data_IF_168123339007
#
_entry.id   IF_168123339007
#
_cell.length_a   1.000
_cell.length_b   1.000
_cell.length_c   1.000
_cell.angle_alpha   90.00
_cell.angle_beta   90.00
_cell.angle_gamma   90.00
#
_symmetry.space_group_name_H-M   'P 1'
#
loop_
_entity.id
_entity.type
_entity.pdbx_description
1 polymer ?
#
# COMPACT_ATOMS: atom_id res chain seq x y z
N UNK A 1 8.59 -17.98 3.11
CA UNK A 1 8.83 -16.80 2.96
C UNK A 1 9.22 -15.91 4.18
N UNK A 2 9.98 -15.02 4.64
CA UNK A 2 10.18 -14.40 5.69
C UNK A 2 10.09 -13.47 6.54
N UNK A 3 9.33 -12.65 5.75
CA UNK A 3 8.52 -11.46 6.00
C UNK A 3 7.78 -10.99 5.77
N UNK A 4 6.14 -10.75 6.15
CA UNK A 4 5.42 -9.69 5.22
C UNK A 4 5.05 -8.58 5.85
N UNK A 5 4.53 -7.37 4.79
CA UNK A 5 4.14 -5.90 5.13
C UNK A 5 2.87 -5.70 5.76
N UNK A 6 2.71 -5.03 6.76
CA UNK A 6 1.29 -5.31 7.48
C UNK A 6 0.87 -3.85 7.87
N UNK A 7 0.24 -3.51 7.30
CA UNK A 7 -0.68 -1.47 7.23
C UNK A 7 -1.28 -1.57 9.00
N UNK A 8 -1.11 -0.60 9.37
CA UNK A 8 -1.68 -0.12 10.39
C UNK A 8 -2.76 0.90 10.34
N UNK A 9 -3.96 -0.10 10.87
CA UNK A 9 -5.10 0.22 11.05
C UNK A 9 -5.75 1.08 12.53
N UNK A 10 -5.26 0.92 13.03
CA UNK A 10 -4.91 2.17 14.33
C UNK A 10 -4.23 1.75 15.39
N UNK A 11 -3.72 3.53 15.65
CA UNK A 11 -2.76 3.15 17.30
C UNK A 11 -3.70 3.19 18.50
N UNK A 12 -3.19 2.28 19.15
CA UNK A 12 -4.31 2.70 20.51
C UNK A 12 -3.68 2.02 22.00
N UNK A 13 -3.93 3.05 22.85
CA UNK A 13 -3.18 3.24 24.03
C UNK A 13 -3.63 1.49 25.16
N UNK A 14 -3.52 1.08 25.42
CA UNK A 14 -3.74 -0.78 26.01
C UNK A 14 -3.95 -0.17 27.37
N UNK A 15 -4.54 -1.18 28.22
CA UNK A 15 -4.35 -1.51 29.67
C UNK A 15 -2.99 -1.12 30.25
N UNK A 16 -2.44 -0.58 31.32
CA UNK A 16 -1.48 -0.16 32.18
C UNK A 16 -0.47 0.60 30.93
N UNK A 17 -1.36 1.77 30.08
CA UNK A 17 -0.70 2.53 29.57
C UNK A 17 -0.31 2.05 28.20
N UNK A 18 -0.02 0.86 27.48
CA UNK A 18 0.95 0.59 26.62
C UNK A 18 0.57 0.74 25.54
N UNK A 19 1.28 1.33 24.87
CA UNK A 19 1.25 1.46 23.20
C UNK A 19 1.32 0.25 22.96
N UNK A 20 -0.49 0.32 21.54
CA UNK A 20 -0.18 -0.67 20.81
C UNK A 20 -0.53 -0.27 19.58
N UNK A 21 -0.17 -0.89 18.56
CA UNK A 21 -0.88 -1.00 16.65
C UNK A 21 -1.66 -2.05 16.48
N UNK A 22 -2.64 -1.78 16.12
CA UNK A 22 -3.84 -2.95 15.02
C UNK A 22 -3.20 -2.98 13.94
N UNK A 23 -3.13 -3.97 12.95
CA UNK A 23 -2.96 -3.93 11.27
C UNK A 23 -3.88 -4.51 10.94
N UNK A 24 -3.65 -4.39 9.98
CA UNK A 24 -5.20 -5.00 8.70
C UNK A 24 -5.35 -6.35 8.32
N UNK A 25 -4.81 -7.57 8.88
CA UNK A 25 -4.80 -8.40 9.07
C UNK A 25 -4.97 -8.70 10.63
N UNK A 26 -5.18 -8.24 11.30
CA UNK A 26 -6.08 -7.82 12.84
C UNK A 26 -4.78 -8.54 13.88
N UNK A 27 -3.53 -8.72 13.50
CA UNK A 27 -2.65 -8.29 14.70
C UNK A 27 -2.63 -7.59 15.73
N UNK A 28 -1.80 -7.55 16.76
CA UNK A 28 -1.79 -6.51 17.99
C UNK A 28 -0.14 -6.60 18.11
N UNK A 29 0.28 -5.76 17.64
CA UNK A 29 2.17 -5.27 17.97
C UNK A 29 2.14 -4.90 19.34
N UNK A 30 2.98 -4.99 20.65
CA UNK A 30 2.91 -4.12 21.91
C UNK A 30 4.45 -2.98 21.56
N UNK A 31 4.17 -1.99 22.15
CA UNK A 31 5.43 -1.23 22.58
C UNK A 31 6.16 -1.11 20.81
N UNK A 32 5.11 -0.58 19.75
CA UNK A 32 5.54 -0.03 18.75
C UNK A 32 6.38 1.31 18.87
N UNK A 33 7.40 1.75 17.80
CA UNK A 33 8.07 3.32 17.83
C UNK A 33 7.11 4.15 17.49
N UNK A 34 7.40 5.24 18.67
CA UNK A 34 6.46 6.26 18.47
C UNK A 34 5.93 7.18 17.35
N UNK A 35 7.14 6.84 15.95
CA UNK A 35 7.10 7.99 15.34
C UNK A 35 6.07 6.78 14.13
N UNK A 36 4.98 5.44 14.76
CA UNK A 36 4.66 5.11 13.93
C UNK A 36 2.78 5.37 13.77
N UNK A 37 2.75 5.78 12.74
CA UNK A 37 1.18 6.08 12.23
C UNK A 37 -0.01 5.33 11.86
N UNK A 38 -1.13 5.66 11.73
CA UNK A 38 -2.20 5.21 11.02
C UNK A 38 -2.04 5.58 9.67
N UNK A 39 -2.17 4.53 9.00
CA UNK A 39 -2.07 4.44 7.32
C UNK A 39 -0.44 3.63 6.92
N UNK A 40 0.34 3.98 8.20
CA UNK A 40 1.95 3.60 7.64
C UNK A 40 1.98 2.20 7.89
N UNK A 41 2.74 1.18 6.87
CA UNK A 41 3.20 -0.18 6.71
C UNK A 41 4.19 -0.33 7.80
N UNK A 42 4.24 -1.58 8.21
CA UNK A 42 5.30 -2.29 9.12
C UNK A 42 6.09 -3.45 8.46
N UNK A 43 6.95 -3.68 8.60
CA UNK A 43 7.59 -5.12 7.92
C UNK A 43 7.88 -5.60 9.20
N UNK A 44 7.14 -7.10 8.74
CA UNK A 44 7.00 -8.17 10.10
C UNK A 44 7.71 -9.46 9.43
N UNK A 45 8.62 -9.73 10.90
CA UNK A 45 9.16 -11.15 10.41
C UNK A 45 8.16 -11.92 11.14
N UNK A 46 8.06 -12.94 10.23
CA UNK A 46 7.05 -13.78 10.41
C UNK A 46 7.27 -14.84 11.47
N UNK A 47 8.61 -15.60 11.73
CA UNK A 47 8.88 -16.16 12.89
C UNK A 47 8.59 -15.89 14.41
N UNK A 48 9.11 -14.63 13.94
CA UNK A 48 9.48 -13.57 15.45
C UNK A 48 8.48 -12.80 15.62
N UNK A 49 7.44 -12.47 14.67
CA UNK A 49 6.52 -11.35 14.80
C UNK A 49 7.06 -9.97 14.89
N UNK A 50 8.23 -10.21 15.14
CA UNK A 50 8.60 -8.41 15.29
C UNK A 50 8.73 -7.45 14.40
N UNK A 51 8.60 -6.11 14.57
CA UNK A 51 8.64 -5.50 13.74
C UNK A 51 10.32 -5.59 13.07
N UNK A 52 10.54 -4.99 11.86
CA UNK A 52 11.87 -4.91 11.30
C UNK A 52 12.11 -3.57 10.68
N UNK A 53 10.91 -3.08 10.16
CA UNK A 53 11.36 -1.68 9.03
C UNK A 53 9.81 -1.24 9.07
N UNK A 54 9.94 -0.15 8.84
CA UNK A 54 8.60 0.94 8.52
C UNK A 54 8.42 2.10 7.27
N UNK A 55 7.56 1.80 6.75
CA UNK A 55 7.36 2.52 5.55
C UNK A 55 6.21 3.25 5.94
N UNK A 56 6.44 4.77 5.71
CA UNK A 56 5.77 6.01 6.34
C UNK A 56 4.84 6.58 5.04
N UNK A 57 3.49 6.62 5.32
CA UNK A 57 2.54 6.94 4.69
C UNK A 57 2.88 8.80 3.97
N UNK A 58 3.83 8.37 3.14
CA UNK A 58 4.16 9.90 2.54
C UNK A 58 4.14 9.97 1.15
N UNK A 59 3.97 11.28 0.76
CA UNK A 59 4.25 11.40 -0.75
C UNK A 59 5.91 11.67 -1.44
N UNK A 60 5.91 10.91 -2.39
CA UNK A 60 7.15 10.18 -2.90
C UNK A 60 7.13 8.39 -3.15
N UNK A 61 6.48 8.10 -1.75
CA UNK A 61 6.60 6.72 -1.46
C UNK A 61 5.27 6.24 -2.47
N UNK A 62 6.30 4.64 -2.72
CA UNK A 62 5.10 3.42 -3.45
C UNK A 62 4.20 2.95 -2.99
N UNK A 63 3.29 2.89 -3.37
CA UNK A 63 1.60 2.25 -2.76
C UNK A 63 1.14 1.33 -3.70
N UNK A 64 0.13 0.32 -3.35
CA UNK A 64 -0.45 -0.61 -4.02
C UNK A 64 -2.03 0.02 -3.47
N UNK A 65 -2.85 -0.07 -4.51
CA UNK A 65 -4.37 -0.05 -3.85
C UNK A 65 -4.40 -1.18 -4.16
N UNK A 66 -5.52 -1.23 -2.79
CA UNK A 66 -6.65 -2.79 -2.10
C UNK A 66 -7.31 -2.88 -3.11
N UNK A 67 -8.40 -2.08 -2.92
CA UNK A 67 -9.82 -1.68 -3.24
C UNK A 67 -10.70 -1.02 -4.15
N UNK A 68 -11.71 -0.86 -4.68
CA UNK A 68 -12.36 -0.25 -5.63
C UNK A 68 -11.70 -0.20 -7.11
N UNK A 69 -12.61 0.86 -7.73
CA UNK A 69 -12.22 0.57 -8.88
C UNK A 69 -10.41 0.55 -9.50
N UNK A 70 -9.92 0.93 -8.79
CA UNK A 70 -8.38 0.86 -8.97
C UNK A 70 -7.40 -0.50 -8.56
N UNK A 71 -7.74 -0.98 -7.83
CA UNK A 71 -7.58 -2.55 -7.27
C UNK A 71 -6.55 -2.70 -8.07
N UNK A 72 -5.19 -3.30 -7.27
CA UNK A 72 -4.24 -4.00 -8.14
C UNK A 72 -2.98 -2.94 -8.94
N UNK A 73 -3.33 -1.54 -8.93
CA UNK A 73 -2.75 -0.84 -9.30
C UNK A 73 -1.79 -0.24 -8.29
N UNK A 74 -0.35 -0.20 -9.41
CA UNK A 74 0.94 0.14 -7.91
C UNK A 74 1.35 1.80 -8.56
N UNK A 75 1.62 2.56 -7.72
CA UNK A 75 2.28 3.91 -7.70
C UNK A 75 2.55 4.37 -7.31
N UNK A 76 3.33 5.95 -7.27
CA UNK A 76 3.99 6.57 -6.29
C UNK A 76 2.58 7.82 -6.08
N UNK A 77 2.53 7.73 -4.42
CA UNK A 77 1.86 8.83 -3.99
C UNK A 77 2.39 10.36 -4.05
N UNK A 78 1.24 10.98 -4.53
CA UNK A 78 1.57 12.62 -5.51
C UNK A 78 1.15 13.54 -4.39
N UNK A 79 -0.17 13.55 -4.14
CA UNK A 79 -0.85 14.29 -2.85
C UNK A 79 -1.99 13.71 -2.71
N UNK A 80 -2.28 14.16 -1.33
CA UNK A 80 -2.88 13.98 -0.10
C UNK A 80 -4.09 14.95 0.04
N UNK A 81 -5.15 14.78 -0.32
CA UNK A 81 -6.58 16.01 -0.08
C UNK A 81 -7.46 15.61 0.97
N UNK A 82 -7.11 16.07 2.16
CA UNK A 82 -8.01 16.17 3.55
C UNK A 82 -9.28 16.83 3.38
N UNK A 83 -10.30 16.06 3.70
CA UNK A 83 -11.60 16.57 3.36
C UNK A 83 -11.96 16.27 4.93
N UNK A 84 -12.40 17.52 5.76
CA UNK A 84 -12.26 17.41 7.13
C UNK A 84 -14.19 16.65 6.73
N UNK A 85 -14.14 15.93 8.25
CA UNK A 85 -15.77 15.29 8.18
C UNK A 85 -15.75 13.72 7.21
N UNK A 86 -15.25 13.43 5.99
CA UNK A 86 -15.24 13.00 4.94
C UNK A 86 -13.65 12.02 4.88
N UNK A 87 -14.05 11.10 3.59
CA UNK A 87 -12.89 10.22 3.65
C UNK A 87 -11.90 11.52 2.64
N UNK A 88 -10.70 11.04 3.35
CA UNK A 88 -9.35 11.32 2.30
C UNK A 88 -9.36 10.67 1.12
N UNK A 89 -9.01 11.65 -0.19
CA UNK A 89 -8.76 11.34 -1.37
C UNK A 89 -6.89 11.22 -1.41
N UNK A 90 -6.77 10.18 -2.20
CA UNK A 90 -5.16 10.31 -2.63
C UNK A 90 -4.83 9.91 -3.95
N UNK A 91 -4.20 10.98 -4.52
CA UNK A 91 -3.79 10.98 -5.86
C UNK A 91 -2.36 10.09 -6.42
N UNK A 92 -2.50 8.81 -6.95
CA UNK A 92 -1.39 8.40 -7.00
C UNK A 92 -1.00 8.55 -8.50
N UNK A 93 -0.18 7.72 -8.93
CA UNK A 93 0.52 8.33 -10.65
C UNK A 93 1.41 6.90 -10.34
N UNK A 94 1.25 6.23 -11.80
CA UNK A 94 1.77 5.25 -12.06
C UNK A 94 3.04 5.06 -12.64
N UNK A 95 3.74 3.85 -13.03
CA UNK A 95 5.15 4.32 -13.34
C UNK A 95 5.14 4.79 -15.26
N UNK A 96 3.78 4.54 -15.79
CA UNK A 96 3.71 4.82 -16.99
C UNK A 96 2.99 6.26 -17.28
N UNK A 97 3.00 7.41 -15.81
CA UNK A 97 2.36 8.42 -15.80
C UNK A 97 1.10 8.75 -15.54
N UNK A 98 0.20 7.45 -15.51
CA UNK A 98 -1.18 7.50 -15.67
C UNK A 98 -1.27 7.96 -14.09
N UNK A 99 -2.69 8.98 -13.95
CA UNK A 99 -2.62 9.90 -12.41
C UNK A 99 -4.58 9.34 -12.00
N UNK A 100 -4.02 8.70 -11.01
CA UNK A 100 -6.10 8.01 -10.67
C UNK A 100 -5.91 8.24 -8.96
N UNK A 101 -6.86 8.46 -8.31
CA UNK A 101 -7.61 8.86 -7.17
C UNK A 101 -7.75 7.08 -6.23
N UNK A 102 -7.69 7.81 -5.10
CA UNK A 102 -8.37 6.30 -4.50
C UNK A 102 -8.88 7.07 -3.13
N UNK A 103 -9.42 6.42 -2.10
CA UNK A 103 -9.65 6.70 -0.66
C UNK A 103 -8.76 6.58 0.35
N UNK A 104 -8.15 7.28 0.96
CA UNK A 104 -6.81 6.20 2.05
C UNK A 104 -7.40 5.14 2.45
N UNK A 105 -8.10 4.52 2.85
CA UNK A 105 -8.46 3.48 3.21
C UNK A 105 -7.89 2.30 2.63
N UNK A 106 -7.83 2.62 0.83
CA UNK A 106 -7.46 1.60 0.01
C UNK A 106 -6.31 1.48 -0.61
N UNK A 107 -5.31 2.40 0.08
CA UNK A 107 -3.71 2.87 0.05
C UNK A 107 -3.03 1.95 0.60
N UNK A 108 -2.35 0.99 0.61
CA UNK A 108 -1.37 0.37 1.00
C UNK A 108 0.45 0.68 0.63
N UNK A 109 0.91 1.17 1.65
CA UNK A 109 2.63 1.76 1.19
C UNK A 109 3.30 0.30 1.01
N UNK A 110 4.00 0.00 -0.33
CA UNK A 110 4.57 -0.73 0.07
C UNK A 110 6.16 -0.83 0.01
N UNK A 111 6.51 0.39 -0.05
CA UNK A 111 8.28 0.49 -0.02
C UNK A 111 8.27 2.27 0.41
N UNK A 112 9.47 2.71 -0.06
CA UNK A 112 10.33 3.83 -0.29
C UNK A 112 10.60 4.54 -1.46
N UNK A 113 10.28 5.82 -1.73
CA UNK A 113 10.56 5.80 -2.77
C UNK A 113 9.63 5.59 -4.17
N UNK A 114 10.73 5.02 -5.07
CA UNK A 114 9.96 4.33 -6.23
C UNK A 114 10.02 2.24 -5.82
N UNK A 115 10.75 2.40 -5.51
CA UNK A 115 11.49 0.82 -4.84
C UNK A 115 10.31 0.21 -3.58
N UNK A 116 9.70 -0.66 -4.66
CA UNK A 116 8.79 -1.43 -3.46
C UNK A 116 9.84 -2.62 -2.76
N UNK A 117 9.35 -3.08 -1.48
CA UNK A 117 9.88 -4.49 -0.65
C UNK A 117 9.50 -5.54 -1.18
N UNK A 118 8.54 -5.42 -1.63
CA UNK A 118 7.96 -6.65 -2.11
C UNK A 118 7.79 -7.00 -3.91
N UNK A 119 7.95 -8.34 -4.41
CA UNK A 119 8.23 -8.71 -5.58
C UNK A 119 6.62 -8.00 -5.84
N UNK A 120 6.76 -7.70 -7.32
CA UNK A 120 5.26 -7.20 -7.97
C UNK A 120 4.72 -8.67 -8.61
N UNK A 121 3.51 -8.62 -8.81
CA UNK A 121 2.68 -9.54 -9.96
C UNK A 121 3.47 -9.15 -11.19
N UNK A 122 3.44 -10.00 -12.56
CA UNK A 122 3.89 -9.58 -13.97
C UNK A 122 3.73 -8.62 -14.51
N UNK A 123 2.55 -7.93 -14.14
CA UNK A 123 1.92 -6.36 -14.68
C UNK A 123 2.43 -5.08 -13.97
N UNK A 124 3.61 -5.53 -12.84
CA UNK A 124 4.03 -4.61 -12.24
C UNK A 124 3.18 -3.51 -11.66
N UNK A 125 1.51 -3.52 -11.77
CA UNK A 125 0.84 -2.88 -11.27
C UNK A 125 -0.10 -2.05 -11.94
N UNK A 126 0.37 -2.12 -13.48
CA UNK A 126 0.07 -0.87 -14.42
C UNK A 126 -1.32 -1.58 -15.11
N UNK A 127 -2.36 -0.96 -15.13
CA UNK A 127 -3.44 -1.69 -15.64
C UNK A 127 -3.20 -1.11 -17.25
N UNK A 128 -3.65 -1.41 -18.33
CA UNK A 128 -3.59 -1.15 -19.36
C UNK A 128 -4.83 -0.29 -20.17
N UNK A 129 -5.06 -0.37 -21.05
CA UNK A 129 -6.26 0.35 -21.50
C UNK A 129 -6.81 -0.95 -22.19
N UNK A 130 -8.64 -0.91 -22.36
CA UNK A 130 -9.32 -1.99 -23.23
C UNK A 130 -8.57 -1.80 -24.53
N UNK A 131 -8.46 -1.25 -25.00
CA UNK A 131 -7.75 -1.27 -26.20
C UNK A 131 -6.12 -2.16 -26.56
N UNK A 132 -5.42 -1.71 -25.39
CA UNK A 132 -3.76 -2.38 -25.51
C UNK A 132 -4.17 -3.64 -24.84
N UNK A 133 -5.01 -4.21 -24.04
CA UNK A 133 -5.08 -5.38 -23.22
C UNK A 133 -5.48 -6.10 -24.66
N UNK A 134 -7.10 -5.62 -25.22
CA UNK A 134 -7.26 -6.14 -26.89
C UNK A 134 -6.14 -6.57 -27.25
N UNK A 135 -5.72 -5.95 -27.92
CA UNK A 135 -4.11 -6.19 -28.86
C UNK A 135 -3.47 -6.52 -28.55
N UNK A 136 -2.96 -6.96 -26.98
CA UNK A 136 -2.11 -7.86 -26.66
C UNK A 136 -2.62 -9.28 -26.29
N UNK A 137 -3.91 -9.92 -26.17
CA UNK A 137 -4.65 -10.99 -26.12
C UNK A 137 -4.54 -11.46 -27.78
N UNK A 138 -5.21 -10.86 -28.48
CA UNK A 138 -4.99 -10.83 -30.06
C UNK A 138 -3.46 -11.28 -30.71
N UNK A 139 -2.56 -10.49 -30.03
CA UNK A 139 -0.90 -10.97 -30.47
C UNK A 139 -0.73 -11.97 -29.78
N UNK A 140 -0.93 -12.63 -28.66
CA UNK A 140 -1.00 -14.17 -27.64
C UNK A 140 -1.84 -15.29 -28.48
N UNK A 141 -2.45 -14.46 -29.06
CA UNK A 141 -3.59 -15.74 -29.86
C UNK A 141 -2.89 -16.00 -31.12
N UNK A 142 -2.35 -14.98 -31.94
CA UNK A 142 -1.99 -15.36 -32.90
C UNK A 142 -0.24 -15.98 -32.99
N UNK A 143 -0.23 -16.03 -31.89
CA UNK A 143 1.33 -16.87 -31.64
C UNK A 143 2.54 -16.55 -32.30
N UNK A 144 2.62 -14.71 -31.88
CA UNK A 144 3.52 -13.78 -32.03
C UNK A 144 3.93 -13.17 -30.79
#
# INVERSE_FOLDING_TARGET
AAFKLCRVKKVLVGPKAVPMLVTHDGRTLRFPHPEIKVHDTVRLNIADSKILDTYKFEVGNVAMVTGGHNVGRVGSIVSRERHLGSFDVVHLRDARGNEFATRIGNVFVIGRGEKPVVALPKDKGIRLTIFEDRQLKLKKNAGL
#
